data_IF_927521884615
#
_entry.id   IF_927521884615
#
_cell.length_a   1.000
_cell.length_b   1.000
_cell.length_c   1.000
_cell.angle_alpha   90.00
_cell.angle_beta   90.00
_cell.angle_gamma   90.00
#
_symmetry.space_group_name_H-M   'P 1'
#
loop_
_entity.id
_entity.type
_entity.pdbx_description
1 polymer ?
#
# COMPACT_ATOMS: atom_id res chain seq x y z
N UNK A 1 9.76 28.36 0.02
CA UNK A 1 9.27 27.07 0.92
C UNK A 1 8.01 27.82 1.36
N UNK A 2 6.95 26.81 1.45
CA UNK A 2 5.58 27.24 1.94
C UNK A 2 5.62 26.37 3.42
N UNK A 3 5.58 27.74 4.12
CA UNK A 3 5.32 27.56 5.68
C UNK A 3 4.54 26.16 6.07
N UNK A 4 5.25 25.42 7.28
CA UNK A 4 4.38 23.85 7.27
C UNK A 4 3.25 24.53 8.87
N UNK A 5 3.43 26.03 9.01
CA UNK A 5 3.03 26.29 10.59
C UNK A 5 1.25 26.93 10.20
N UNK A 6 0.44 26.75 8.72
CA UNK A 6 -0.88 26.74 9.06
C UNK A 6 -1.20 25.30 8.56
N UNK A 7 -1.89 24.18 9.31
CA UNK A 7 -2.25 22.95 9.10
C UNK A 7 -3.77 23.29 9.38
N UNK A 8 -4.78 23.70 8.99
CA UNK A 8 -6.30 22.97 9.12
C UNK A 8 -6.25 21.93 10.10
N UNK A 9 -7.72 22.00 10.19
CA UNK A 9 -7.95 20.90 11.44
C UNK A 9 -7.79 19.88 12.22
N UNK A 10 -6.73 19.47 11.80
CA UNK A 10 -5.56 18.55 12.26
C UNK A 10 -4.83 19.42 12.68
N UNK A 11 -4.70 21.12 12.79
CA UNK A 11 -4.24 21.77 13.44
C UNK A 11 -3.66 21.52 15.35
N UNK A 12 -4.71 20.47 15.47
CA UNK A 12 -4.29 20.03 17.24
C UNK A 12 -3.48 18.85 16.63
N UNK A 13 -2.81 18.12 16.08
CA UNK A 13 -2.59 16.96 15.60
C UNK A 13 -1.43 17.00 15.88
N UNK A 14 -0.32 16.66 16.48
CA UNK A 14 1.34 16.74 16.68
C UNK A 14 2.25 15.72 15.70
N UNK A 15 1.90 16.39 14.55
CA UNK A 15 2.21 15.73 13.24
C UNK A 15 3.74 15.07 13.18
N UNK A 16 3.99 14.14 13.13
CA UNK A 16 5.37 13.38 12.80
C UNK A 16 6.17 13.90 11.42
N UNK A 17 7.29 13.94 11.41
CA UNK A 17 8.16 14.26 10.90
C UNK A 17 7.88 13.67 8.79
N UNK A 18 7.60 12.52 9.29
CA UNK A 18 7.36 11.18 7.89
C UNK A 18 5.62 12.13 7.15
N UNK A 19 5.11 12.08 8.61
CA UNK A 19 3.62 13.03 7.98
C UNK A 19 3.65 14.53 6.81
N UNK A 20 5.03 15.21 7.79
CA UNK A 20 5.26 16.90 7.40
C UNK A 20 5.06 16.53 5.56
N UNK A 21 6.67 15.14 5.68
CA UNK A 21 6.60 15.20 3.96
C UNK A 21 5.71 14.62 2.96
N UNK A 22 4.59 14.07 3.62
CA UNK A 22 3.77 13.40 2.81
C UNK A 22 2.56 14.51 2.27
N UNK A 23 2.80 15.23 3.29
CA UNK A 23 1.70 16.35 3.41
C UNK A 23 2.31 17.59 2.93
N UNK A 24 3.83 17.69 2.31
CA UNK A 24 4.64 18.62 1.28
C UNK A 24 4.46 17.95 -0.04
N UNK A 25 4.39 16.68 -0.06
CA UNK A 25 4.27 15.90 -1.58
C UNK A 25 3.56 16.33 -2.44
N UNK A 26 3.61 16.76 -3.67
CA UNK A 26 2.70 16.81 -5.07
C UNK A 26 3.00 16.28 -6.16
N UNK A 27 4.05 15.11 -6.10
CA UNK A 27 4.09 14.48 -7.51
C UNK A 27 2.76 13.83 -7.58
N UNK A 28 2.48 12.91 -8.85
CA UNK A 28 1.66 12.44 -9.75
C UNK A 28 1.45 11.14 -8.66
N UNK A 29 1.82 10.49 -8.07
CA UNK A 29 1.53 9.85 -6.84
C UNK A 29 2.13 9.71 -5.50
N UNK A 30 1.27 10.43 -4.33
CA UNK A 30 1.88 9.72 -3.03
C UNK A 30 2.08 8.49 -2.11
N UNK A 31 3.08 7.43 -2.26
CA UNK A 31 2.67 6.56 -1.42
C UNK A 31 3.33 6.36 -0.02
N UNK A 32 2.32 6.42 0.65
CA UNK A 32 2.44 6.16 2.22
C UNK A 32 2.75 4.51 2.79
N UNK A 33 3.92 4.05 3.36
CA UNK A 33 3.66 2.71 3.87
C UNK A 33 3.89 3.01 5.14
N UNK A 34 3.10 2.05 5.80
CA UNK A 34 3.22 2.24 7.74
C UNK A 34 2.50 0.95 8.01
N UNK A 35 3.10 0.96 9.29
CA UNK A 35 2.04 -0.16 10.08
C UNK A 35 0.62 0.24 10.53
N UNK A 36 -0.26 -0.81 11.81
CA UNK A 36 -1.26 0.24 12.39
C UNK A 36 -0.59 1.22 12.90
N UNK A 37 -1.04 2.31 13.42
CA UNK A 37 -1.31 3.42 14.29
C UNK A 37 0.52 4.34 13.86
N UNK A 38 0.75 3.98 12.38
CA UNK A 38 1.91 5.13 12.19
C UNK A 38 0.88 6.59 11.82
N UNK A 39 0.54 6.84 11.72
CA UNK A 39 -0.76 8.04 11.19
C UNK A 39 -0.61 8.14 9.66
N UNK A 40 -0.63 6.77 9.12
CA UNK A 40 -1.25 6.45 7.77
C UNK A 40 -2.30 7.33 7.55
N UNK A 41 -3.07 6.83 7.92
CA UNK A 41 -4.89 7.13 7.83
C UNK A 41 -5.23 8.66 7.81
N UNK A 42 -4.09 9.52 9.00
CA UNK A 42 -4.29 10.50 9.36
C UNK A 42 -3.49 11.42 8.15
N UNK A 43 -2.90 11.41 7.47
CA UNK A 43 -1.92 11.81 6.59
C UNK A 43 -2.84 11.85 4.76
N UNK A 44 -3.95 10.64 4.97
CA UNK A 44 -5.21 11.12 3.69
C UNK A 44 -6.16 11.83 4.42
N UNK A 45 -6.24 11.94 5.72
CA UNK A 45 -7.18 13.48 6.32
C UNK A 45 -6.86 14.40 5.98
N UNK A 46 -5.30 14.38 5.79
CA UNK A 46 -4.89 15.92 6.39
C UNK A 46 -4.13 16.08 4.45
N UNK A 47 -4.44 15.67 3.49
CA UNK A 47 -3.94 15.54 2.35
C UNK A 47 -5.79 16.40 1.94
N UNK A 48 -6.38 16.19 2.08
CA UNK A 48 -7.89 16.35 2.06
C UNK A 48 -8.29 17.61 2.40
N UNK A 49 -8.13 17.32 3.84
CA UNK A 49 -8.35 19.25 4.85
C UNK A 49 -7.42 19.90 3.78
N UNK A 50 -6.55 19.88 3.49
CA UNK A 50 -5.68 21.36 3.34
C UNK A 50 -6.40 21.39 1.72
N UNK A 51 -6.67 20.32 1.13
CA UNK A 51 -6.75 20.21 -0.73
C UNK A 51 -8.71 21.31 -0.39
N UNK A 52 -9.59 20.41 0.66
CA UNK A 52 -10.85 21.34 0.41
C UNK A 52 -10.87 22.80 1.10
N UNK A 53 -9.66 23.24 1.54
CA UNK A 53 -9.65 24.66 2.02
C UNK A 53 -8.36 25.43 1.20
N UNK A 54 -8.19 25.09 0.38
CA UNK A 54 -7.21 25.62 -1.04
C UNK A 54 -5.88 26.16 -0.32
N UNK A 55 -5.42 24.61 0.19
CA UNK A 55 -4.20 24.88 0.39
C UNK A 55 -3.09 23.94 0.26
N UNK A 56 -1.67 24.38 0.74
CA UNK A 56 -0.61 23.27 0.40
C UNK A 56 0.00 23.09 -1.46
N UNK A 57 0.89 21.73 -1.36
CA UNK A 57 0.92 22.14 -2.18
C UNK A 57 0.49 21.68 -3.52
N UNK A 58 -0.91 20.37 -3.44
CA UNK A 58 -1.54 19.73 -4.45
C UNK A 58 -2.67 20.45 -4.79
N UNK A 59 -3.11 21.83 -4.00
CA UNK A 59 -3.90 22.76 -4.18
C UNK A 59 -2.95 23.61 -5.29
N UNK A 60 -1.68 24.09 -5.04
CA UNK A 60 -1.17 24.91 -5.72
C UNK A 60 -0.58 24.25 -7.07
N UNK A 61 -0.66 22.81 -6.84
CA UNK A 61 -0.73 22.19 -8.57
C UNK A 61 -1.60 21.70 -9.48
N UNK A 62 -2.84 22.08 -8.90
CA UNK A 62 -3.96 22.03 -9.07
C UNK A 62 -4.83 23.02 -9.49
N UNK A 63 -4.56 24.01 -8.95
CA UNK A 63 -4.69 25.88 -9.23
C UNK A 63 -4.67 26.34 -10.89
N UNK A 64 -5.85 26.62 -11.29
CA UNK A 64 -5.88 26.90 -12.54
C UNK A 64 -6.66 28.76 -12.29
N UNK A 65 -5.97 29.40 -13.54
CA UNK A 65 -7.39 30.68 -13.91
C UNK A 65 -8.48 30.95 -14.09
N UNK A 66 -9.08 29.42 -13.95
CA UNK A 66 -10.72 29.18 -13.86
C UNK A 66 -10.81 28.22 -12.76
N UNK A 67 -10.95 28.64 -11.61
CA UNK A 67 -10.93 28.07 -10.38
C UNK A 67 -12.34 27.15 -10.47
N UNK A 68 -11.97 25.93 -11.29
CA UNK A 68 -13.19 24.98 -11.25
C UNK A 68 -13.58 24.09 -9.75
N UNK A 69 -15.04 23.57 -9.87
CA UNK A 69 -15.01 22.65 -8.23
C UNK A 69 -13.93 21.82 -8.00
N UNK A 70 -13.69 20.89 -7.18
CA UNK A 70 -12.80 20.15 -6.48
C UNK A 70 -14.00 18.76 -6.84
N UNK A 71 -13.66 17.85 -7.33
CA UNK A 71 -13.59 16.03 -7.04
C UNK A 71 -12.53 15.69 -6.47
N UNK A 72 -13.44 15.15 -5.63
CA UNK A 72 -12.04 14.31 -4.43
C UNK A 72 -12.76 12.69 -4.42
N UNK A 73 -11.49 11.80 -4.75
CA UNK A 73 -12.52 10.21 -4.08
C UNK A 73 -11.35 10.17 -2.84
N UNK A 74 -12.30 9.47 -1.77
CA UNK A 74 -11.58 8.69 -0.97
C UNK A 74 -12.09 6.99 -0.86
N UNK A 75 -11.17 6.42 -1.10
CA UNK A 75 -11.23 4.98 -0.99
C UNK A 75 -10.76 3.58 -0.27
N UNK A 76 -11.42 3.26 0.57
CA UNK A 76 -11.08 2.54 1.37
C UNK A 76 -11.62 1.04 0.68
N UNK A 77 -11.24 -0.30 1.34
CA UNK A 77 -11.49 -1.52 0.79
C UNK A 77 -13.06 -1.73 0.39
N UNK A 78 -13.69 -1.39 1.86
CA UNK A 78 -15.08 -1.86 2.20
C UNK A 78 -15.66 -0.77 1.98
N UNK A 79 -17.38 -0.55 2.23
CA UNK A 79 -17.94 0.25 2.48
C UNK A 79 -18.26 0.16 4.34
N UNK A 80 -18.40 -0.70 4.59
CA UNK A 80 -18.45 -0.80 6.31
C UNK A 80 -16.68 -0.08 6.80
N UNK A 81 -15.87 -0.09 5.86
CA UNK A 81 -14.87 0.81 6.58
C UNK A 81 -14.65 2.29 6.30
N UNK A 82 -15.35 2.64 5.56
CA UNK A 82 -15.70 4.00 4.59
C UNK A 82 -16.75 4.32 6.02
N UNK A 83 -17.91 3.88 6.47
CA UNK A 83 -18.61 4.13 7.74
C UNK A 83 -17.65 4.43 8.60
N UNK A 84 -17.52 3.74 9.37
CA UNK A 84 -16.52 3.24 10.41
C UNK A 84 -15.43 3.85 10.71
N UNK A 85 -14.75 4.35 9.81
CA UNK A 85 -13.38 5.11 9.70
C UNK A 85 -13.32 6.38 9.27
N UNK A 86 -13.73 6.53 7.69
CA UNK A 86 -13.83 7.74 7.00
C UNK A 86 -15.03 8.82 7.51
N UNK A 87 -15.94 8.40 7.66
CA UNK A 87 -17.35 9.28 7.30
C UNK A 87 -17.75 10.23 8.67
N UNK A 88 -17.00 9.55 9.75
CA UNK A 88 -16.61 10.23 11.34
C UNK A 88 -15.47 11.08 10.77
N UNK A 89 -14.14 10.81 10.41
CA UNK A 89 -12.99 11.70 10.25
C UNK A 89 -13.20 12.87 9.23
N UNK A 90 -13.88 12.10 8.28
CA UNK A 90 -14.71 14.01 7.01
C UNK A 90 -15.35 14.64 7.82
N UNK A 91 -16.58 14.26 8.72
CA UNK A 91 -17.02 15.07 9.47
C UNK A 91 -17.04 15.88 10.12
N UNK A 92 -16.05 15.35 11.37
CA UNK A 92 -15.94 16.08 12.51
C UNK A 92 -14.10 16.22 12.77
N UNK A 93 -13.25 16.03 11.32
CA UNK A 93 -11.58 16.29 11.80
C UNK A 93 -11.79 17.62 10.11
N UNK A 94 -12.48 16.57 9.05
CA UNK A 94 -11.76 17.78 7.47
C UNK A 94 -12.97 18.59 7.68
N UNK A 95 -13.70 18.45 7.82
CA UNK A 95 -15.13 19.61 7.59
C UNK A 95 -15.58 20.13 8.43
N UNK A 96 -15.18 20.03 9.66
CA UNK A 96 -15.57 20.46 11.13
C UNK A 96 -15.11 21.87 10.81
N UNK A 97 -15.71 22.98 11.50
CA UNK A 97 -16.22 23.97 12.11
C UNK A 97 -15.61 25.27 10.38
N UNK A 98 -15.74 24.33 9.10
CA UNK A 98 -15.63 24.76 7.69
C UNK A 98 -16.92 25.93 7.54
N UNK A 99 -18.05 25.70 7.90
CA UNK A 99 -19.18 26.50 7.73
C UNK A 99 -18.85 28.03 8.58
N UNK A 100 -18.19 27.59 9.84
CA UNK A 100 -17.87 28.51 10.72
C UNK A 100 -16.77 29.77 10.65
N UNK A 101 -15.57 28.83 10.06
CA UNK A 101 -13.91 29.69 9.79
C UNK A 101 -14.10 29.76 8.18
N UNK A 102 -14.62 29.10 7.44
CA UNK A 102 -14.46 29.55 6.16
C UNK A 102 -15.59 29.72 4.90
N UNK A 103 -16.44 30.08 6.26
CA UNK A 103 -17.82 30.27 5.53
C UNK A 103 -17.90 29.97 3.90
N UNK A 104 -18.34 28.38 4.35
CA UNK A 104 -18.52 27.45 3.19
C UNK A 104 -19.56 26.68 3.66
N UNK A 105 -20.22 26.43 2.50
CA UNK A 105 -21.97 25.40 2.80
C UNK A 105 -21.57 23.49 2.39
N UNK A 106 -21.07 23.45 3.29
CA UNK A 106 -20.84 22.21 3.38
C UNK A 106 -22.45 20.81 3.61
N UNK A 107 -22.90 20.32 2.77
CA UNK A 107 -23.74 19.14 3.04
C UNK A 107 -23.07 17.70 2.79
N UNK A 108 -23.59 16.71 3.26
CA UNK A 108 -23.44 15.79 3.79
C UNK A 108 -24.63 14.92 3.33
N UNK A 109 -24.65 13.69 2.05
CA UNK A 109 -25.68 12.94 1.94
C UNK A 109 -24.84 11.45 1.72
N UNK A 110 -25.56 10.13 2.65
CA UNK A 110 -25.08 8.94 2.80
C UNK A 110 -25.36 8.04 1.55
N UNK A 111 -27.03 8.26 1.01
CA UNK A 111 -27.76 7.31 0.08
C UNK A 111 -27.86 7.28 -1.36
N UNK A 112 -27.74 7.16 -1.94
CA UNK A 112 -26.94 5.69 -2.27
C UNK A 112 -25.62 5.50 -2.12
N UNK A 113 -24.91 6.83 -2.46
CA UNK A 113 -23.24 7.15 -2.51
C UNK A 113 -23.04 7.98 -1.67
N UNK A 114 -22.10 7.89 -0.17
CA UNK A 114 -21.58 8.80 0.59
C UNK A 114 -20.94 10.03 -0.12
N UNK A 115 -21.32 10.99 -0.14
CA UNK A 115 -20.90 12.62 -0.57
C UNK A 115 -20.71 13.26 0.34
N UNK A 116 -19.90 14.46 0.25
CA UNK A 116 -19.67 15.74 0.84
C UNK A 116 -20.16 16.76 -0.62
N UNK A 117 -21.10 17.68 -0.16
CA UNK A 117 -20.26 18.77 -1.48
C UNK A 117 -20.31 19.94 -0.41
N UNK A 118 -19.57 20.86 -1.30
CA UNK A 118 -19.60 22.46 -0.75
C UNK A 118 -19.34 22.93 -1.68
N UNK A 119 -19.67 24.53 -1.26
CA UNK A 119 -19.43 25.89 -2.37
C UNK A 119 -18.80 26.50 -1.60
N UNK A 120 -17.53 27.44 -2.32
CA UNK A 120 -16.41 28.41 -1.53
C UNK A 120 -16.34 29.39 -2.22
N UNK A 121 -16.04 30.30 -1.88
CA UNK A 121 -15.65 31.29 -2.48
C UNK A 121 -15.33 31.73 -4.08
N UNK A 122 -14.39 29.97 -4.08
CA UNK A 122 -13.44 29.89 -5.63
C UNK A 122 -14.75 29.11 -6.91
N UNK A 123 -15.34 27.94 -6.04
CA UNK A 123 -16.27 27.30 -6.79
C UNK A 123 -17.12 26.97 -6.12
N UNK A 124 -18.30 26.96 -7.25
CA UNK A 124 -19.50 26.17 -6.71
C UNK A 124 -19.58 24.68 -6.92
N UNK A 125 -20.25 23.60 -6.34
CA UNK A 125 -20.63 22.18 -6.82
C UNK A 125 -19.41 21.63 -6.48
N UNK A 126 -18.35 22.10 -5.13
CA UNK A 126 -17.33 20.84 -5.13
C UNK A 126 -18.05 19.64 -4.12
N UNK A 127 -17.19 18.30 -4.19
CA UNK A 127 -17.40 16.95 -4.05
C UNK A 127 -16.59 15.91 -3.69
N UNK A 128 -16.74 15.66 -2.41
CA UNK A 128 -15.52 14.52 -2.21
C UNK A 128 -16.74 13.30 -2.12
N UNK A 129 -16.38 12.30 -2.73
CA UNK A 129 -17.43 10.64 -2.69
C UNK A 129 -16.30 9.69 -2.19
N UNK A 130 -17.12 8.90 -1.31
CA UNK A 130 -16.47 7.84 -0.48
C UNK A 130 -17.06 6.78 -2.10
N UNK A 131 -15.88 6.41 -2.08
CA UNK A 131 -15.89 4.74 -3.46
C UNK A 131 -15.46 3.40 -2.26
N UNK A 132 -15.99 2.59 -2.28
CA UNK A 132 -14.87 0.78 -1.89
C UNK A 132 -14.33 0.33 -3.17
N UNK A 133 -13.56 -0.06 -2.83
CA UNK A 133 -12.62 -0.67 -3.58
C UNK A 133 -13.21 -1.82 -4.12
N UNK A 134 -13.86 -2.26 -3.45
CA UNK A 134 -15.03 -3.97 -3.22
C UNK A 134 -16.12 -3.85 -4.96
N UNK A 135 -16.18 -2.28 -4.82
CA UNK A 135 -17.24 -1.76 -5.68
C UNK A 135 -16.64 -2.51 -7.38
N UNK A 136 -15.25 -2.67 -7.70
CA UNK A 136 -14.39 -3.34 -8.83
C UNK A 136 -14.07 -1.36 -9.24
N UNK A 137 -13.56 -2.00 -10.35
CA UNK A 137 -13.05 -1.16 -10.97
C UNK A 137 -13.54 -0.34 -12.21
N UNK A 138 -15.20 -0.72 -12.29
CA UNK A 138 -15.88 0.07 -13.37
C UNK A 138 -16.37 0.79 -12.62
N UNK A 139 -16.55 1.30 -11.09
CA UNK A 139 -17.05 2.30 -10.18
C UNK A 139 -16.33 3.34 -10.38
N UNK A 140 -14.87 3.34 -10.76
CA UNK A 140 -13.45 4.54 -10.55
C UNK A 140 -13.70 5.33 -12.41
N UNK A 141 -14.89 4.79 -13.18
CA UNK A 141 -14.80 4.46 -15.03
C UNK A 141 -15.70 6.32 -14.97
N UNK A 142 -16.08 6.90 -14.01
CA UNK A 142 -17.35 7.89 -14.22
C UNK A 142 -16.75 9.41 -14.52
N UNK A 143 -15.85 9.83 -13.55
CA UNK A 143 -15.47 11.18 -13.44
C UNK A 143 -13.89 11.78 -13.90
N UNK A 144 -13.94 13.39 -14.10
CA UNK A 144 -12.72 13.78 -13.77
C UNK A 144 -12.68 14.10 -12.48
N UNK A 145 -11.34 13.94 -11.92
CA UNK A 145 -10.99 13.68 -10.13
C UNK A 145 -9.39 14.60 -10.27
N UNK A 146 -9.56 15.37 -9.56
CA UNK A 146 -8.23 16.00 -8.35
C UNK A 146 -7.41 15.64 -7.70
N UNK A 147 -8.18 14.60 -6.57
CA UNK A 147 -7.61 14.01 -5.54
C UNK A 147 -8.10 12.49 -5.55
N UNK A 148 -7.31 11.26 -5.43
CA UNK A 148 -8.11 10.23 -4.98
C UNK A 148 -7.24 9.64 -3.94
N UNK A 149 -7.25 9.32 -2.70
CA UNK A 149 -6.83 8.71 -1.67
C UNK A 149 -7.29 7.10 -1.64
N UNK A 150 -6.28 6.47 -1.73
CA UNK A 150 -6.78 5.13 -1.60
C UNK A 150 -6.07 4.63 -0.20
N UNK A 151 -7.32 3.99 0.72
CA UNK A 151 -6.82 3.64 2.15
C UNK A 151 -6.65 2.36 1.98
N UNK A 152 -5.18 1.73 2.45
CA UNK A 152 -5.34 0.44 2.10
C UNK A 152 -4.83 -0.10 0.42
N UNK A 153 -4.01 -0.80 -0.03
CA UNK A 153 -3.35 -1.34 -1.22
C UNK A 153 -5.25 -1.91 -1.87
N UNK A 154 -5.11 -1.77 -2.90
CA UNK A 154 -6.29 -1.95 -4.10
C UNK A 154 -5.28 -3.21 -4.49
N UNK A 155 -6.19 -4.16 -4.02
CA UNK A 155 -6.09 -5.84 -4.29
C UNK A 155 -6.07 -6.18 -6.10
N UNK A 156 -7.06 -5.19 -6.73
CA UNK A 156 -7.17 -5.25 -8.07
C UNK A 156 -6.81 -3.96 -8.67
N UNK A 157 -5.40 -4.69 -9.75
CA UNK A 157 -4.50 -3.36 -10.00
C UNK A 157 -5.43 -2.57 -10.96
N UNK A 158 -6.65 -3.04 -11.68
CA UNK A 158 -7.35 -2.26 -12.48
C UNK A 158 -8.18 -1.07 -12.20
N UNK A 159 -8.37 -1.04 -10.42
CA UNK A 159 -9.19 0.14 -9.71
C UNK A 159 -7.95 1.09 -9.68
N UNK A 160 -6.82 0.83 -9.82
CA UNK A 160 -5.58 1.91 -9.68
C UNK A 160 -5.51 2.64 -11.00
N UNK A 161 -5.73 1.34 -12.21
CA UNK A 161 -5.53 2.03 -13.77
C UNK A 161 -6.58 2.88 -14.55
N UNK A 162 -7.54 2.56 -13.54
CA UNK A 162 -9.05 3.05 -14.05
C UNK A 162 -8.63 4.78 -12.98
N UNK A 163 -8.52 4.81 -12.43
CA UNK A 163 -8.46 5.93 -10.97
C UNK A 163 -7.69 6.87 -11.81
N UNK A 164 -6.05 6.14 -12.57
CA UNK A 164 -5.47 6.88 -13.05
C UNK A 164 -5.72 7.85 -14.61
N UNK A 165 -6.54 7.45 -15.16
CA UNK A 165 -7.35 7.54 -16.21
C UNK A 165 -7.99 9.30 -16.13
N UNK A 166 -8.78 9.10 -14.91
CA UNK A 166 -9.34 10.16 -14.49
C UNK A 166 -8.80 11.73 -14.03
N UNK A 167 -7.23 11.27 -13.50
CA UNK A 167 -6.58 12.72 -13.26
C UNK A 167 -6.23 12.83 -14.70
N UNK A 168 -6.30 12.48 -16.30
CA UNK A 168 -5.43 12.69 -17.29
C UNK A 168 -5.95 14.62 -17.54
N UNK A 169 -6.91 15.16 -17.07
CA UNK A 169 -7.06 16.39 -17.61
C UNK A 169 -6.89 17.17 -16.27
N UNK A 170 -6.54 16.86 -15.04
CA UNK A 170 -6.79 17.72 -13.66
C UNK A 170 -5.20 17.87 -13.34
N UNK A 171 -4.13 17.26 -13.88
CA UNK A 171 -3.00 17.05 -12.86
C UNK A 171 -3.41 16.82 -11.51
N UNK A 172 -4.23 16.38 -11.39
CA UNK A 172 -4.84 15.54 -10.13
C UNK A 172 -3.49 14.18 -9.82
N UNK A 173 -3.63 14.35 -8.03
CA UNK A 173 -2.67 13.31 -7.42
C UNK A 173 -3.43 12.10 -7.07
N UNK A 174 -2.78 10.76 -7.15
CA UNK A 174 -3.28 9.62 -6.30
C UNK A 174 -2.33 9.80 -4.73
N UNK A 175 -2.73 9.47 -4.05
CA UNK A 175 -1.93 9.33 -2.81
C UNK A 175 -3.00 7.76 -2.48
N UNK A 176 -1.80 7.06 -1.73
CA UNK A 176 -1.53 5.66 -1.65
C UNK A 176 -1.19 5.65 0.15
N UNK A 177 -2.27 5.08 1.22
CA UNK A 177 -1.76 4.73 2.40
C UNK A 177 -2.12 3.20 2.54
N UNK A 178 -1.24 2.72 3.04
CA UNK A 178 -1.35 0.99 3.43
C UNK A 178 0.00 0.51 4.26
N UNK A 179 -0.04 -0.63 4.40
CA UNK A 179 0.89 -1.32 5.31
C UNK A 179 0.70 -2.49 4.29
N UNK A 180 2.26 -2.48 3.98
CA UNK A 180 2.91 -3.38 2.90
C UNK A 180 2.92 -4.95 3.42
N UNK A 181 1.63 -5.54 3.54
CA UNK A 181 1.96 -7.05 4.62
C UNK A 181 1.71 -7.61 3.33
N UNK A 182 1.46 -7.73 2.06
CA UNK A 182 1.25 -8.64 1.05
C UNK A 182 2.83 -8.66 0.56
N UNK A 183 4.11 -8.35 0.87
CA UNK A 183 5.51 -8.59 0.86
C UNK A 183 5.08 -7.32 -0.73
N UNK A 184 5.87 -8.42 -1.90
CA UNK A 184 6.55 -7.74 -3.26
C UNK A 184 5.01 -7.82 -3.80
N UNK A 185 4.22 -6.75 -3.79
CA UNK A 185 2.60 -6.47 -4.72
C UNK A 185 3.46 -6.04 -5.72
N UNK A 186 1.98 -5.37 -6.75
CA UNK A 186 2.52 -4.90 -7.44
C UNK A 186 2.58 -3.00 -7.30
N UNK A 187 2.45 -2.82 -6.22
CA UNK A 187 3.22 -1.36 -5.78
C UNK A 187 4.16 -2.34 -5.95
N UNK A 188 4.62 -2.87 -5.43
CA UNK A 188 6.05 -3.18 -4.60
C UNK A 188 6.96 -2.54 -6.06
N UNK A 189 6.88 -2.90 -6.95
CA UNK A 189 7.32 -3.61 -8.23
C UNK A 189 6.81 -2.03 -9.23
N UNK A 190 5.88 -1.39 -9.04
CA UNK A 190 5.64 -0.23 -9.64
C UNK A 190 5.81 1.31 -8.85
N UNK A 191 5.99 1.01 -7.77
CA UNK A 191 6.38 2.39 -7.33
C UNK A 191 7.55 2.24 -6.36
N UNK A 192 7.69 1.35 -5.18
CA UNK A 192 8.33 1.14 -3.78
C UNK A 192 10.32 0.91 -5.02
N UNK A 193 10.38 -0.52 -5.44
CA UNK A 193 11.38 -0.64 -6.15
C UNK A 193 12.03 -0.10 -7.44
N UNK A 194 11.93 0.78 -7.61
CA UNK A 194 11.97 1.92 -8.90
C UNK A 194 12.30 3.18 -8.52
N UNK A 195 11.90 3.38 -6.98
CA UNK A 195 12.26 4.86 -6.08
C UNK A 195 13.15 5.16 -4.94
N UNK A 196 12.65 3.66 -4.15
CA UNK A 196 13.81 3.86 -3.27
C UNK A 196 14.68 3.24 -3.52
N UNK A 197 16.22 4.06 -3.71
CA UNK A 197 17.04 4.18 -4.19
C UNK A 197 18.08 5.30 -3.77
N UNK A 198 18.91 5.43 -3.31
CA UNK A 198 19.93 6.24 -2.91
C UNK A 198 19.90 8.18 -3.93
N UNK A 199 20.00 7.83 -5.10
CA UNK A 199 19.92 8.76 -6.08
C UNK A 199 18.44 9.62 -5.70
N UNK A 200 17.72 8.70 -5.15
CA UNK A 200 16.21 9.42 -5.07
C UNK A 200 15.86 9.79 -3.46
N UNK A 201 16.52 9.46 -2.83
CA UNK A 201 16.39 9.66 -1.64
C UNK A 201 16.59 11.36 -0.94
N UNK A 202 15.33 11.90 -0.43
CA UNK A 202 15.46 13.45 0.16
C UNK A 202 15.15 13.26 1.91
N UNK A 203 15.20 12.53 2.25
CA UNK A 203 15.21 12.10 3.68
C UNK A 203 15.41 10.89 4.51
N UNK A 204 14.96 10.88 5.48
CA UNK A 204 15.45 8.97 5.93
C UNK A 204 13.67 8.73 5.92
N UNK A 205 14.10 7.41 5.47
CA UNK A 205 12.54 6.78 5.10
C UNK A 205 11.82 7.53 3.78
N UNK A 206 12.49 8.62 3.15
CA UNK A 206 12.07 9.16 2.27
C UNK A 206 12.22 9.16 0.80
N UNK A 207 11.84 9.21 -0.52
CA UNK A 207 12.53 8.70 -1.71
C UNK A 207 11.10 9.75 -2.36
N UNK A 208 11.77 10.60 -3.59
CA UNK A 208 11.40 11.20 -4.52
C UNK A 208 11.81 11.08 -6.52
N UNK A 209 10.90 10.26 -6.65
CA UNK A 209 11.71 10.42 -8.27
C UNK A 209 11.31 11.60 -8.71
N UNK A 210 11.37 12.46 -9.13
CA UNK A 210 10.85 13.86 -9.92
C UNK A 210 9.89 14.01 -9.63
N UNK A 211 9.04 14.54 -10.54
CA UNK A 211 7.63 14.38 -10.25
C UNK A 211 6.46 13.40 -10.60
N UNK A 212 7.11 12.50 -10.69
CA UNK A 212 5.65 11.29 -10.73
C UNK A 212 5.88 10.50 -9.70
N UNK A 213 6.74 10.17 -8.50
CA UNK A 213 6.46 9.16 -7.25
C UNK A 213 6.89 9.67 -5.85
N UNK A 214 6.49 9.60 -4.75
CA UNK A 214 7.08 10.23 -3.66
C UNK A 214 6.84 8.81 -2.77
N UNK A 215 7.94 7.85 -2.42
CA UNK A 215 7.59 6.70 -1.13
C UNK A 215 8.12 7.35 0.28
N UNK A 216 6.49 7.44 1.18
CA UNK A 216 6.92 7.10 2.71
C UNK A 216 7.49 6.11 3.72
N UNK A 217 8.18 5.89 4.35
CA UNK A 217 8.25 5.17 5.01
C UNK A 217 7.31 5.53 6.43
N UNK A 218 6.69 5.10 7.25
CA UNK A 218 6.59 5.61 8.56
C UNK A 218 5.86 4.29 9.20
N UNK A 219 6.37 4.41 10.65
CA UNK A 219 6.43 3.03 11.66
C UNK A 219 5.48 4.08 13.05
N UNK A 220 5.11 2.74 13.58
CA UNK A 220 4.32 3.19 14.96
C UNK A 220 5.64 3.90 15.94
N UNK A 221 6.79 3.99 15.77
CA UNK A 221 7.94 4.43 16.72
C UNK A 221 8.23 6.29 16.17
N UNK A 222 7.03 6.60 14.97
CA UNK A 222 7.18 7.81 14.31
C UNK A 222 6.33 8.67 15.30
N UNK A 223 5.58 8.21 15.37
CA UNK A 223 3.72 8.53 15.96
C UNK A 223 3.37 8.78 17.26
N UNK A 224 3.82 9.92 18.06
CA UNK A 224 3.91 10.33 19.77
C UNK A 224 3.11 9.56 20.34
N UNK A 225 1.96 9.62 19.84
CA UNK A 225 0.91 8.96 20.45
C UNK A 225 1.02 7.74 21.28
N UNK A 226 1.30 6.83 20.16
CA UNK A 226 1.81 5.17 20.05
C UNK A 226 2.72 5.37 20.71
N UNK A 227 3.97 6.44 20.76
CA UNK A 227 5.15 6.35 21.66
C UNK A 227 4.70 6.40 23.08
N UNK A 228 3.83 7.70 23.69
CA UNK A 228 3.55 7.54 25.29
C UNK A 228 2.65 6.81 25.53
N UNK A 229 1.55 5.95 24.58
CA UNK A 229 0.93 5.34 24.65
C UNK A 229 1.21 3.77 24.86
N UNK A 230 2.65 3.17 25.44
CA UNK A 230 3.77 2.39 25.28
C UNK A 230 3.38 1.07 24.02
N UNK A 231 2.73 1.46 22.80
CA UNK A 231 2.42 0.73 21.91
C UNK A 231 4.38 0.18 21.50
N UNK A 232 5.05 0.84 21.78
CA UNK A 232 6.60 0.60 20.84
C UNK A 232 6.97 -0.58 21.88
N UNK A 233 7.13 -0.30 23.32
CA UNK A 233 7.53 -1.47 23.64
C UNK A 233 7.05 -2.20 23.84
N UNK A 234 5.37 -2.41 23.62
CA UNK A 234 4.89 -3.73 23.84
C UNK A 234 4.92 -5.11 22.37
N UNK A 235 5.32 -3.90 21.44
CA UNK A 235 5.88 -4.48 20.10
C UNK A 235 7.27 -5.22 20.21
N UNK A 236 7.69 -4.30 20.73
CA UNK A 236 9.32 -4.94 20.63
C UNK A 236 9.31 -6.11 22.15
N UNK A 237 8.48 -5.91 23.19
CA UNK A 237 8.47 -7.22 24.19
C UNK A 237 7.40 -8.36 23.31
N UNK A 238 6.99 -8.17 22.45
CA UNK A 238 6.03 -9.02 22.10
C UNK A 238 6.68 -10.28 21.82
N UNK A 239 6.82 -11.57 22.57
CA UNK A 239 7.47 -12.30 21.89
C UNK A 239 7.13 -13.89 21.27
N UNK A 240 5.98 -13.63 20.80
CA UNK A 240 5.26 -13.93 18.99
C UNK A 240 5.33 -13.32 17.92
N UNK A 241 6.40 -12.07 17.93
CA UNK A 241 6.43 -11.16 16.86
C UNK A 241 8.28 -11.88 16.25
N UNK A 242 8.56 -12.33 14.86
CA UNK A 242 9.56 -12.03 14.88
C UNK A 242 10.15 -10.43 14.64
N UNK A 243 11.31 -10.16 14.65
CA UNK A 243 12.32 -8.81 14.40
C UNK A 243 12.38 -8.17 13.26
N UNK A 244 11.99 -9.14 12.15
CA UNK A 244 11.40 -8.59 10.96
C UNK A 244 10.13 -8.23 11.13
N UNK A 245 9.11 -8.47 11.89
CA UNK A 245 7.71 -8.43 11.73
C UNK A 245 7.60 -6.91 12.53
N UNK A 246 8.31 -6.98 13.64
CA UNK A 246 8.63 -6.02 14.97
C UNK A 246 9.43 -4.58 14.17
N UNK A 247 10.50 -4.75 13.61
CA UNK A 247 11.26 -3.68 12.05
C UNK A 247 9.95 -3.32 11.55
N UNK A 248 9.48 -3.71 11.11
CA UNK A 248 7.98 -3.38 9.95
C UNK A 248 7.38 -2.63 10.77
N UNK A 249 6.35 -3.32 11.54
CA UNK A 249 5.43 -2.31 12.47
C UNK A 249 6.14 -1.19 13.26
N UNK A 250 7.51 -1.00 13.55
CA UNK A 250 7.83 0.04 13.91
C UNK A 250 7.64 1.34 13.54
N UNK A 251 8.65 0.67 11.94
CA UNK A 251 9.60 1.54 11.37
C UNK A 251 8.74 1.82 10.06
N UNK A 252 8.29 0.54 9.38
CA UNK A 252 7.68 0.97 8.31
C UNK A 252 8.28 0.20 6.92
N UNK A 253 8.95 -0.13 7.18
CA UNK A 253 9.85 -0.39 6.01
C UNK A 253 9.55 -1.55 5.16
N UNK A 254 9.29 -1.62 3.82
CA UNK A 254 8.45 -2.13 2.63
C UNK A 254 9.53 -3.41 2.36
N UNK A 255 8.82 -4.41 2.05
CA UNK A 255 9.89 -5.38 1.59
C UNK A 255 10.94 -6.21 2.75
N UNK A 256 10.31 -5.42 4.29
CA UNK A 256 11.13 -6.15 5.42
C UNK A 256 9.85 -7.96 5.63
N UNK A 257 9.36 -8.69 4.54
CA UNK A 257 9.23 -9.88 4.97
C UNK A 257 11.04 -10.59 4.71
N UNK A 258 11.90 -10.22 6.05
CA UNK A 258 12.92 -10.92 5.59
C UNK A 258 12.86 -12.02 6.69
N UNK A 259 12.97 -13.21 6.05
CA UNK A 259 12.62 -14.62 6.41
C UNK A 259 12.82 -14.88 4.85
N UNK A 260 13.09 -16.62 4.71
CA UNK A 260 12.78 -17.49 3.68
C UNK A 260 11.85 -17.77 3.92
N UNK A 261 11.04 -18.11 2.90
CA UNK A 261 9.36 -18.74 3.19
C UNK A 261 8.85 -19.95 4.32
N UNK A 262 10.46 -20.40 3.76
CA UNK A 262 10.70 -21.82 4.81
C UNK A 262 11.89 -21.57 5.45
N UNK A 263 12.32 -20.59 6.87
CA UNK A 263 13.20 -20.12 7.50
C UNK A 263 14.24 -21.57 7.87
N UNK A 264 13.17 -23.07 8.40
CA UNK A 264 13.66 -23.97 8.53
C UNK A 264 15.15 -24.33 7.46
N UNK A 265 14.44 -24.22 6.28
CA UNK A 265 15.44 -24.99 5.18
C UNK A 265 16.95 -24.00 4.77
N UNK A 266 16.54 -22.80 6.18
CA UNK A 266 18.19 -21.72 5.46
C UNK A 266 19.45 -22.38 6.10
N UNK A 267 19.09 -23.21 7.26
CA UNK A 267 20.66 -24.12 7.85
C UNK A 267 20.69 -25.47 6.71
N UNK A 268 19.75 -25.75 5.29
CA UNK A 268 20.29 -26.81 5.52
C UNK A 268 21.52 -26.91 4.54
N UNK A 269 22.32 -27.93 5.31
CA UNK A 269 23.71 -28.50 4.89
C UNK A 269 24.06 -29.62 4.66
N UNK A 270 23.61 -30.36 3.15
CA UNK A 270 24.42 -31.06 2.47
C UNK A 270 25.21 -32.35 3.01
N UNK A 271 26.36 -31.85 3.74
CA UNK A 271 27.25 -32.18 4.90
C UNK A 271 26.53 -32.43 6.06
N UNK A 272 25.50 -32.14 6.50
CA UNK A 272 25.50 -32.35 7.99
C UNK A 272 24.39 -34.33 7.81
N UNK A 273 25.16 -35.22 8.66
CA UNK A 273 24.79 -36.45 8.63
C UNK A 273 23.61 -36.28 9.09
N UNK A 274 23.03 -35.66 9.91
CA UNK A 274 21.62 -35.78 11.08
C UNK A 274 20.49 -35.25 10.15
N UNK A 275 20.95 -34.05 8.78
CA UNK A 275 19.59 -33.78 8.43
C UNK A 275 18.33 -34.55 7.37
N UNK A 276 17.43 -34.17 8.22
CA UNK A 276 16.04 -35.25 7.78
C UNK A 276 15.63 -34.86 6.40
N UNK A 277 16.16 -33.61 5.65
CA UNK A 277 15.49 -33.38 4.53
C UNK A 277 16.23 -33.33 2.78
N UNK A 278 17.92 -33.74 3.56
CA UNK A 278 18.09 -34.13 2.24
C UNK A 278 18.90 -35.94 2.40
N UNK A 279 18.95 -36.78 1.60
CA UNK A 279 18.89 -37.88 1.66
C UNK A 279 19.74 -38.36 0.08
N UNK A 280 20.43 -38.97 0.16
CA UNK A 280 21.59 -39.17 -0.73
C UNK A 280 21.13 -40.47 -1.72
N UNK A 281 19.93 -40.89 -1.44
CA UNK A 281 19.21 -41.60 -2.52
C UNK A 281 17.77 -42.16 -1.60
N UNK A 282 16.89 -42.40 -2.44
CA UNK A 282 15.47 -43.06 -1.97
C UNK A 282 15.99 -44.43 -1.17
N UNK A 283 15.10 -44.18 -0.09
CA UNK A 283 15.17 -45.73 0.36
C UNK A 283 14.67 -47.03 -0.57
N UNK A 284 15.40 -48.23 -0.49
CA UNK A 284 15.57 -48.93 -0.89
C UNK A 284 14.17 -50.15 -0.72
N UNK A 285 13.72 -50.26 0.27
CA UNK A 285 12.90 -51.32 0.52
C UNK A 285 11.42 -50.72 1.11
N UNK A 286 11.05 -49.75 -0.08
CA UNK A 286 9.71 -49.25 -0.12
C UNK A 286 9.19 -49.25 -1.37
N UNK A 287 7.76 -49.71 -1.92
CA UNK A 287 7.41 -49.61 -2.99
C UNK A 287 6.87 -47.82 -3.07
N UNK A 288 7.16 -47.28 -4.71
CA UNK A 288 7.18 -45.69 -4.63
C UNK A 288 5.81 -45.81 -5.64
N UNK A 289 4.72 -44.70 -5.57
CA UNK A 289 4.00 -44.47 -6.64
C UNK A 289 4.62 -42.60 -6.67
N UNK A 290 4.63 -42.87 -8.54
CA UNK A 290 5.36 -41.67 -8.92
C UNK A 290 4.38 -40.57 -9.52
N UNK A 291 4.62 -39.11 -8.86
CA UNK A 291 4.19 -38.11 -9.39
C UNK A 291 5.16 -37.00 -9.90
N UNK A 292 4.84 -36.08 -11.64
CA UNK A 292 5.78 -35.53 -11.89
C UNK A 292 4.58 -34.39 -11.51
N UNK A 293 4.89 -33.07 -11.36
CA UNK A 293 4.24 -32.01 -11.43
C UNK A 293 4.84 -30.76 -12.22
N UNK A 294 4.38 -29.77 -12.61
CA UNK A 294 4.79 -29.09 -13.71
C UNK A 294 4.24 -27.48 -13.40
N UNK A 295 4.99 -26.44 -13.40
CA UNK A 295 4.35 -24.83 -13.05
C UNK A 295 4.27 -24.38 -14.71
N UNK A 296 3.22 -24.34 -15.12
CA UNK A 296 3.07 -23.51 -16.53
C UNK A 296 4.06 -22.14 -16.27
N UNK A 297 3.62 -21.33 -15.27
CA UNK A 297 3.37 -19.76 -15.29
C UNK A 297 4.71 -19.42 -15.27
N UNK A 298 5.88 -20.07 -14.84
CA UNK A 298 6.99 -19.30 -15.21
C UNK A 298 8.27 -19.97 -15.49
N UNK A 299 8.41 -20.23 -16.96
CA UNK A 299 9.92 -20.68 -17.38
C UNK A 299 9.85 -22.08 -16.91
N UNK A 300 9.00 -23.17 -17.18
CA UNK A 300 8.73 -24.70 -17.14
C UNK A 300 9.92 -25.23 -16.62
N UNK A 301 9.41 -25.54 -14.81
CA UNK A 301 10.23 -26.44 -14.04
C UNK A 301 9.34 -27.79 -13.98
N UNK A 302 10.00 -28.74 -14.03
CA UNK A 302 8.89 -30.06 -13.76
C UNK A 302 10.25 -31.02 -12.55
N UNK A 303 9.23 -31.18 -11.70
CA UNK A 303 9.62 -32.22 -10.18
C UNK A 303 8.93 -33.69 -10.32
N UNK A 304 10.46 -33.82 -10.13
CA UNK A 304 9.78 -35.73 -9.94
C UNK A 304 9.60 -35.83 -8.18
N UNK A 305 8.38 -36.57 -7.96
CA UNK A 305 7.94 -36.99 -6.97
C UNK A 305 7.97 -38.73 -6.63
N UNK A 306 8.87 -38.86 -5.55
CA UNK A 306 8.15 -40.22 -5.61
C UNK A 306 7.91 -40.08 -4.00
N UNK A 307 6.57 -40.89 -3.65
CA UNK A 307 5.24 -41.01 -2.49
C UNK A 307 5.74 -42.33 -2.17
N UNK A 308 5.73 -43.10 -0.88
CA UNK A 308 6.04 -44.04 -0.79
C UNK A 308 4.32 -44.67 -0.03
N UNK A 309 4.54 -46.09 0.84
CA UNK A 309 3.41 -46.50 0.94
C UNK A 309 2.73 -45.56 2.54
N UNK A 310 3.97 -45.07 3.18
CA UNK A 310 3.25 -44.36 4.60
C UNK A 310 3.14 -43.04 3.99
N UNK A 311 3.22 -42.30 2.64
CA UNK A 311 2.82 -40.87 2.30
C UNK A 311 3.58 -40.08 2.77
N UNK A 312 5.25 -40.71 2.83
CA UNK A 312 6.63 -39.97 2.93
C UNK A 312 6.88 -39.23 1.16
N UNK A 313 6.63 -38.17 1.13
CA UNK A 313 7.04 -37.22 -0.24
C UNK A 313 8.57 -37.05 -0.69
N UNK A 314 9.60 -37.34 -1.50
CA UNK A 314 10.30 -37.20 -1.82
C UNK A 314 10.62 -36.86 -3.15
N UNK A 315 11.39 -35.56 -3.56
CA UNK A 315 11.64 -34.90 -4.67
C UNK A 315 12.73 -35.37 -4.93
N UNK A 316 12.86 -36.15 -6.26
CA UNK A 316 14.47 -37.02 -6.58
C UNK A 316 14.62 -36.24 -7.98
N UNK A 317 13.98 -35.60 -8.56
CA UNK A 317 14.97 -34.68 -9.86
C UNK A 317 14.03 -33.94 -10.21
N UNK A 318 14.54 -32.62 -10.50
CA UNK A 318 13.89 -31.26 -11.30
C UNK A 318 14.86 -31.35 -12.95
N UNK A 319 13.11 -30.62 -13.81
CA UNK A 319 14.10 -30.47 -14.86
C UNK A 319 13.94 -28.57 -14.73
N UNK A 320 14.80 -28.17 -14.88
CA UNK A 320 14.51 -26.76 -15.50
C UNK A 320 15.77 -26.16 -16.16
N UNK A 321 15.30 -25.22 -17.41
CA UNK A 321 16.02 -24.58 -18.00
C UNK A 321 15.71 -23.61 -18.19
N UNK A 322 16.59 -22.18 -17.63
CA UNK A 322 15.80 -20.93 -17.80
C UNK A 322 16.02 -20.26 -19.27
N UNK A 323 14.99 -19.47 -19.65
CA UNK A 323 14.82 -18.98 -21.46
C UNK A 323 15.01 -19.97 -22.40
N UNK A 324 14.03 -21.24 -22.24
CA UNK A 324 13.65 -22.20 -23.34
C UNK A 324 12.17 -22.44 -23.45
N UNK A 325 11.58 -22.31 -24.50
CA UNK A 325 10.18 -22.62 -24.83
C UNK A 325 9.32 -23.54 -24.48
N UNK A 326 7.96 -23.61 -23.62
CA UNK A 326 7.78 -24.47 -23.54
C UNK A 326 7.40 -26.24 -24.19
N UNK A 327 7.92 -25.92 -25.38
CA UNK A 327 7.88 -27.07 -26.11
C UNK A 327 8.90 -28.19 -26.23
N UNK A 328 9.62 -27.62 -25.47
CA UNK A 328 11.34 -28.20 -25.31
C UNK A 328 11.30 -28.79 -23.91
N UNK A 329 10.54 -28.52 -23.05
CA UNK A 329 10.55 -28.67 -21.43
C UNK A 329 9.54 -30.08 -21.89
N UNK A 330 8.25 -29.78 -22.54
CA UNK A 330 7.24 -31.34 -22.77
C UNK A 330 8.23 -32.06 -23.32
N UNK A 331 9.06 -32.40 -24.02
CA UNK A 331 9.81 -33.27 -24.13
C UNK A 331 10.53 -34.02 -23.72
N UNK A 332 11.45 -33.54 -22.45
CA UNK A 332 12.19 -34.10 -21.61
C UNK A 332 11.00 -34.93 -20.50
N UNK A 333 9.54 -34.75 -20.66
CA UNK A 333 8.49 -35.50 -20.08
C UNK A 333 7.66 -36.53 -20.02
N UNK A 334 7.96 -36.57 -21.23
CA UNK A 334 7.79 -37.88 -22.22
C UNK A 334 9.03 -39.12 -22.03
#
# INVERSE_FOLDING_TARGET
>A
EGSIERMGPLGSFPWHDQQKFALASATNVVVVLGGNQSGKTTVGGGIISRLVRREGPIYRRLRKADDRPLRIWVSPQSFEKYSSNWERRLREEVFADMNATHRVDVTYKQSPTPVFSWDDAYAGGNQLWGKSQDQGFLAFESDKVDLIVFDEEPKDPRIYTSAVQRLATTNGVIVLTFTPLLGMSWTHARFYHPTARGEYKVADRVWRRGNDVTVIEMGMADNPESVAGGGVARIQSDPGMTEAEKNTRLHGHYGYAEGLIFPEFATLNATDPDNPYLLDGLPIDRPYSWLLTCDPNKRHGGLLTAIDHEGNRYYVAEHYKEDQPDRLHAKDYH
#
